data_IF_836814855607
#
_entry.id   IF_836814855607
#
_cell.length_a   1.000
_cell.length_b   1.000
_cell.length_c   1.000
_cell.angle_alpha   90.00
_cell.angle_beta   90.00
_cell.angle_gamma   90.00
#
_symmetry.space_group_name_H-M   'P 1'
#
loop_
_entity.id
_entity.type
_entity.pdbx_description
1 polymer ?
#
# COMPACT_ATOMS: atom_id res chain seq x y z
N UNK A 1 -10.31 -27.81 21.27
CA UNK A 1 -10.52 -26.37 21.53
C UNK A 1 -8.82 -26.15 21.01
N UNK A 2 -7.66 -26.42 20.38
CA UNK A 2 -6.59 -25.61 20.05
C UNK A 2 -6.78 -25.24 18.37
N UNK A 3 -7.30 -26.25 17.56
CA UNK A 3 -7.41 -25.85 16.39
C UNK A 3 -8.04 -24.84 15.73
N UNK A 4 -9.37 -24.85 16.34
CA UNK A 4 -9.99 -23.02 16.09
C UNK A 4 -9.16 -21.94 16.50
N UNK A 5 -8.21 -22.03 17.43
CA UNK A 5 -7.35 -20.64 17.94
C UNK A 5 -6.25 -20.24 16.83
N UNK A 6 -5.87 -21.69 16.66
CA UNK A 6 -4.85 -21.23 15.44
C UNK A 6 -5.22 -20.81 14.05
N UNK A 7 -6.41 -21.20 13.68
CA UNK A 7 -7.23 -20.59 12.40
C UNK A 7 -7.67 -18.91 12.64
N UNK A 8 -8.08 -18.89 13.65
CA UNK A 8 -8.42 -17.42 13.75
C UNK A 8 -7.19 -16.75 14.19
N UNK A 9 -6.57 -16.99 14.78
CA UNK A 9 -4.87 -16.20 14.41
C UNK A 9 -4.40 -16.11 13.17
N UNK A 10 -4.31 -16.94 12.19
CA UNK A 10 -3.90 -17.52 10.76
C UNK A 10 -4.88 -16.11 10.43
N UNK A 11 -6.07 -15.98 10.26
CA UNK A 11 -6.96 -15.06 9.88
C UNK A 11 -6.63 -13.66 10.42
N UNK A 12 -6.20 -13.45 11.67
CA UNK A 12 -5.84 -12.13 11.77
C UNK A 12 -4.45 -11.74 11.48
N UNK A 13 -3.57 -12.65 11.15
CA UNK A 13 -2.13 -12.59 10.74
C UNK A 13 -2.43 -11.80 9.07
N UNK A 14 -3.27 -12.86 8.60
CA UNK A 14 -3.56 -12.56 7.19
C UNK A 14 -4.05 -11.36 6.93
N UNK A 15 -4.90 -10.69 7.51
CA UNK A 15 -5.38 -9.54 7.99
C UNK A 15 -4.81 -8.32 7.90
N UNK A 16 -3.57 -8.41 8.34
CA UNK A 16 -2.30 -7.43 9.07
C UNK A 16 -1.32 -7.32 8.01
N UNK A 17 -1.01 -8.85 7.43
CA UNK A 17 -0.50 -8.33 6.27
C UNK A 17 -1.08 -8.20 5.16
N UNK A 18 -2.58 -7.95 4.64
CA UNK A 18 -3.23 -7.18 3.64
C UNK A 18 -3.15 -6.15 4.19
N UNK A 19 -3.30 -5.42 5.25
CA UNK A 19 -2.82 -4.05 5.19
C UNK A 19 -1.76 -3.61 5.11
N UNK A 20 -0.79 -4.18 5.56
CA UNK A 20 1.36 -3.69 5.53
C UNK A 20 1.29 -4.39 4.47
N UNK A 21 0.86 -4.81 3.33
CA UNK A 21 1.21 -5.08 1.77
C UNK A 21 1.11 -3.82 1.05
N UNK A 22 0.41 -3.35 1.37
CA UNK A 22 0.32 -1.83 0.83
C UNK A 22 -1.56 -1.81 0.04
N UNK A 23 -2.22 -3.00 0.82
CA UNK A 23 -3.85 -2.76 0.07
C UNK A 23 -4.25 -1.42 0.28
N UNK A 24 -3.87 -1.52 1.75
CA UNK A 24 -4.48 0.26 2.71
C UNK A 24 -3.87 1.39 1.90
N UNK A 25 -2.27 1.11 1.63
CA UNK A 25 -1.73 2.37 0.68
C UNK A 25 -1.89 2.99 -0.20
N UNK A 26 -2.94 2.84 -0.81
CA UNK A 26 -3.76 3.94 -1.64
C UNK A 26 -4.56 4.71 -0.80
N UNK A 27 -5.65 3.69 0.14
CA UNK A 27 -6.55 4.22 0.85
C UNK A 27 -6.00 6.00 1.64
N UNK A 28 -4.53 5.45 2.55
CA UNK A 28 -3.85 6.57 2.95
C UNK A 28 -3.43 7.47 2.11
N UNK A 29 -3.03 7.38 0.65
CA UNK A 29 -2.67 8.23 -0.31
C UNK A 29 -3.86 9.03 -0.47
N UNK A 30 -5.31 8.23 -0.88
CA UNK A 30 -6.44 8.95 -0.85
C UNK A 30 -6.82 10.34 0.13
N UNK A 31 -6.81 9.93 1.46
CA UNK A 31 -6.62 10.41 3.09
C UNK A 31 -5.54 11.47 2.48
N UNK A 32 -4.28 11.35 2.50
CA UNK A 32 -3.52 12.57 2.46
C UNK A 32 -3.46 13.86 1.20
N UNK A 33 -4.11 12.95 -0.09
CA UNK A 33 -4.40 13.71 -1.30
C UNK A 33 -5.33 14.64 -0.80
N UNK A 34 -6.98 14.40 -0.22
CA UNK A 34 -7.59 14.83 0.52
C UNK A 34 -7.37 15.95 0.99
N UNK A 35 -6.80 15.79 2.16
CA UNK A 35 -6.07 16.75 3.02
C UNK A 35 -5.32 17.72 2.84
N UNK A 36 -4.25 17.10 1.71
CA UNK A 36 -2.89 18.26 1.56
C UNK A 36 -3.35 18.93 0.22
N UNK A 37 -4.20 18.32 -1.18
CA UNK A 37 -3.88 18.49 -1.77
C UNK A 37 -5.50 18.26 -2.74
N UNK A 38 -6.30 19.06 -1.95
CA UNK A 38 -8.15 18.74 -2.50
C UNK A 38 -8.30 19.45 -3.80
N UNK A 39 -7.61 20.34 -4.66
CA UNK A 39 -8.02 20.47 -5.73
C UNK A 39 -7.07 19.65 -6.73
N UNK A 40 -6.13 18.62 -6.12
CA UNK A 40 -5.70 17.79 -7.10
C UNK A 40 -6.28 16.52 -7.54
N UNK A 41 -6.73 16.23 -8.79
CA UNK A 41 -7.67 14.64 -8.96
C UNK A 41 -5.79 13.70 -8.41
N UNK A 42 -6.72 12.66 -7.57
CA UNK A 42 -5.83 12.22 -6.87
C UNK A 42 -5.53 10.71 -8.29
N UNK A 43 -4.21 9.86 -7.79
CA UNK A 43 -4.24 9.35 -8.93
C UNK A 43 -4.75 7.92 -9.24
N UNK A 44 -4.90 7.44 -9.96
CA UNK A 44 -5.46 5.66 -10.13
C UNK A 44 -4.98 5.00 -9.05
N UNK A 45 -5.42 4.02 -8.95
CA UNK A 45 -4.79 3.08 -7.67
C UNK A 45 -3.42 2.02 -8.21
N UNK A 46 -3.80 1.92 -10.00
CA UNK A 46 -2.94 1.36 -10.77
C UNK A 46 -1.71 2.58 -11.11
N UNK A 47 -1.69 3.77 -11.02
CA UNK A 47 -1.04 5.01 -11.33
C UNK A 47 0.40 5.02 -10.06
N UNK A 48 -0.67 4.78 -9.04
CA UNK A 48 0.08 5.05 -7.71
C UNK A 48 0.77 3.61 -7.58
N UNK A 49 0.50 2.87 -7.72
CA UNK A 49 1.58 1.13 -8.04
C UNK A 49 3.01 1.65 -9.08
N UNK A 50 1.98 1.73 -9.82
CA UNK A 50 3.27 2.11 -11.36
C UNK A 50 4.26 3.51 -10.82
N UNK A 51 3.75 4.41 -10.17
CA UNK A 51 5.09 5.54 -9.67
C UNK A 51 6.03 4.92 -8.41
N UNK A 52 5.24 4.23 -7.58
CA UNK A 52 6.10 3.54 -6.69
C UNK A 52 6.82 2.45 -7.16
N UNK A 53 6.71 1.62 -8.13
CA UNK A 53 7.44 0.90 -8.62
C UNK A 53 8.73 1.38 -9.45
N UNK A 54 8.24 2.62 -10.56
CA UNK A 54 9.23 3.57 -11.00
C UNK A 54 10.29 4.30 -10.13
N UNK A 55 9.84 4.56 -8.99
CA UNK A 55 10.57 5.20 -7.64
C UNK A 55 11.39 4.00 -7.36
N UNK A 56 11.08 2.86 -7.09
CA UNK A 56 11.63 1.85 -6.97
C UNK A 56 12.74 0.99 -7.36
N UNK A 57 12.51 1.12 -8.75
CA UNK A 57 13.11 0.20 -9.95
C UNK A 57 13.75 0.92 -11.24
N UNK A 58 13.20 2.22 -11.40
CA UNK A 58 14.01 3.39 -12.20
C UNK A 58 14.98 4.00 -11.56
N UNK A 59 16.09 3.86 -11.47
CA UNK A 59 17.51 4.33 -11.23
C UNK A 59 18.29 3.24 -11.09
N UNK A 60 19.27 3.27 -11.68
CA UNK A 60 20.74 2.63 -11.94
C UNK A 60 21.05 3.93 -11.96
N UNK A 61 21.31 4.70 -10.54
CA UNK A 61 21.79 5.67 -9.76
C UNK A 61 23.72 5.87 -11.02
N UNK A 62 23.52 6.13 -11.93
CA UNK A 62 24.82 6.03 -11.99
C UNK A 62 25.03 7.52 -12.34
N UNK A 63 26.32 7.73 -11.01
CA UNK A 63 27.04 8.49 -10.69
C UNK A 63 27.96 8.80 -12.36
N UNK A 64 27.32 9.43 -12.89
CA UNK A 64 28.48 10.63 -14.06
C UNK A 64 28.96 11.57 -13.44
#
# INVERSE_FOLDING_TARGET
>A
MGERLMLAKIKAFWRAIRQLSGADAYERYLLHQVKHHPDKTPLTKAEFFKQWQDEKWAGIKRCC
#
